data_IF_785478780039
#
_entry.id   IF_785478780039
#
_cell.length_a   1.000
_cell.length_b   1.000
_cell.length_c   1.000
_cell.angle_alpha   90.00
_cell.angle_beta   90.00
_cell.angle_gamma   90.00
#
_symmetry.space_group_name_H-M   'P 1'
#
loop_
_entity.id
_entity.type
_entity.pdbx_description
1 polymer ?
#
# COMPACT_ATOMS: atom_id res chain seq x y z
N UNK A 1 31.44 28.96 -57.54
CA UNK A 1 31.71 27.91 -55.84
C UNK A 1 30.14 27.69 -55.07
N UNK A 2 29.12 29.01 -55.51
CA UNK A 2 27.92 28.73 -54.52
C UNK A 2 27.20 27.63 -54.83
N UNK A 3 27.05 27.42 -55.92
CA UNK A 3 26.14 26.44 -56.25
C UNK A 3 26.75 24.85 -56.14
N UNK A 4 27.98 24.49 -56.40
CA UNK A 4 28.36 23.32 -56.14
C UNK A 4 28.41 22.83 -53.91
N UNK A 5 28.70 23.95 -53.22
CA UNK A 5 28.18 24.14 -51.88
C UNK A 5 26.75 23.76 -51.83
N UNK A 6 25.71 24.59 -52.52
CA UNK A 6 24.23 23.79 -52.22
C UNK A 6 23.54 22.40 -52.68
N UNK A 7 24.48 22.16 -54.02
CA UNK A 7 23.96 20.90 -54.37
C UNK A 7 24.50 19.52 -53.30
N UNK A 8 26.02 19.57 -53.04
CA UNK A 8 26.48 18.88 -51.87
C UNK A 8 25.70 19.45 -50.06
N UNK A 9 25.11 20.27 -50.23
CA UNK A 9 24.23 20.40 -48.86
C UNK A 9 23.16 19.22 -48.99
N UNK A 10 22.51 19.63 -49.80
CA UNK A 10 21.33 18.28 -50.66
C UNK A 10 21.90 16.99 -50.63
N UNK A 11 23.02 16.60 -51.23
CA UNK A 11 23.21 15.61 -51.42
C UNK A 11 23.27 14.55 -49.71
N UNK A 12 24.35 15.50 -48.77
CA UNK A 12 24.32 15.38 -47.83
C UNK A 12 22.87 15.48 -46.82
N UNK A 13 21.86 15.78 -47.25
CA UNK A 13 20.39 15.92 -46.76
C UNK A 13 19.97 14.67 -46.96
N UNK A 14 19.87 14.07 -48.32
CA UNK A 14 19.59 13.07 -48.76
C UNK A 14 19.76 11.78 -48.49
N UNK A 15 21.60 11.72 -48.21
CA UNK A 15 22.02 10.76 -47.75
C UNK A 15 21.33 10.44 -45.81
N UNK A 16 21.17 11.88 -45.42
CA UNK A 16 21.04 11.81 -43.99
C UNK A 16 19.15 11.28 -43.33
N UNK A 17 18.67 11.46 -44.86
CA UNK A 17 16.61 10.98 -44.56
C UNK A 17 17.22 9.53 -44.85
N UNK A 18 17.75 9.04 -46.02
CA UNK A 18 18.11 7.82 -47.19
C UNK A 18 18.63 6.94 -45.10
N UNK A 19 19.72 7.19 -44.08
CA UNK A 19 19.95 6.64 -43.58
C UNK A 19 19.04 6.48 -42.48
N UNK A 20 18.23 7.72 -41.99
CA UNK A 20 16.73 7.71 -40.83
C UNK A 20 15.91 6.87 -41.44
N UNK A 21 15.68 6.51 -43.01
CA UNK A 21 14.31 5.40 -42.65
C UNK A 21 14.85 4.47 -42.86
N UNK A 22 16.30 3.93 -43.46
CA UNK A 22 16.72 2.84 -43.01
C UNK A 22 16.66 2.13 -41.36
N UNK A 23 17.08 3.07 -40.72
CA UNK A 23 16.95 3.00 -39.75
C UNK A 23 15.43 2.72 -38.83
N UNK A 24 14.72 3.52 -39.28
CA UNK A 24 13.33 3.11 -38.86
C UNK A 24 12.84 1.50 -39.49
N UNK A 25 13.39 1.41 -40.37
CA UNK A 25 12.50 -0.25 -41.46
C UNK A 25 12.87 -0.99 -40.28
N UNK A 26 14.55 -0.67 -40.29
CA UNK A 26 15.08 -2.12 -39.11
C UNK A 26 14.21 -1.64 -37.82
N UNK A 27 13.88 -1.19 -37.10
CA UNK A 27 13.76 -1.16 -36.09
C UNK A 27 12.19 -1.53 -36.24
N UNK A 28 11.49 -1.11 -37.14
CA UNK A 28 10.44 -1.91 -37.40
C UNK A 28 9.95 -3.03 -37.04
N UNK A 29 11.14 -3.23 -38.18
CA UNK A 29 11.20 -4.94 -38.67
C UNK A 29 11.52 -5.55 -36.67
N UNK A 30 12.42 -5.13 -36.34
CA UNK A 30 12.18 -5.74 -34.73
C UNK A 30 11.47 -5.60 -33.63
N UNK A 31 10.56 -4.73 -34.26
CA UNK A 31 9.85 -4.58 -33.06
C UNK A 31 8.38 -5.74 -33.12
N UNK A 32 8.13 -5.56 -34.77
CA UNK A 32 7.45 -6.36 -35.32
C UNK A 32 7.39 -8.14 -35.10
N UNK A 33 8.85 -8.32 -35.35
CA UNK A 33 9.28 -9.70 -34.96
C UNK A 33 9.47 -10.22 -33.29
N UNK A 34 9.17 -9.55 -32.40
CA UNK A 34 8.56 -9.22 -31.32
C UNK A 34 7.24 -9.22 -30.97
N UNK A 35 6.53 -9.40 -31.88
CA UNK A 35 4.99 -9.20 -32.05
C UNK A 35 4.89 -8.07 -31.13
N UNK A 36 5.03 -6.97 -31.41
CA UNK A 36 4.82 -5.46 -30.62
C UNK A 36 4.07 -4.70 -31.44
N UNK A 37 3.64 -3.70 -31.83
CA UNK A 37 3.65 -2.45 -32.77
C UNK A 37 4.07 -1.12 -32.01
N UNK A 38 4.50 -0.08 -32.78
CA UNK A 38 5.47 0.88 -32.71
C UNK A 38 4.03 2.33 -31.81
N UNK A 39 3.01 1.87 -31.99
CA UNK A 39 1.98 2.79 -31.00
C UNK A 39 1.75 2.02 -29.68
N UNK A 40 2.00 0.92 -29.61
CA UNK A 40 2.12 0.24 -28.08
C UNK A 40 3.63 0.08 -27.38
N UNK A 41 4.52 0.32 -27.94
CA UNK A 41 5.63 0.61 -27.49
C UNK A 41 6.38 2.50 -27.25
N UNK A 42 5.14 3.21 -27.93
CA UNK A 42 5.22 4.40 -27.68
C UNK A 42 4.07 4.92 -26.71
N UNK A 43 3.20 4.38 -26.61
CA UNK A 43 2.50 4.05 -25.55
C UNK A 43 2.57 4.70 -24.26
N UNK A 44 3.37 4.13 -23.85
CA UNK A 44 4.56 4.54 -22.46
C UNK A 44 5.81 4.94 -22.11
N UNK A 45 5.80 5.95 -23.11
CA UNK A 45 7.12 6.42 -23.09
C UNK A 45 6.84 8.11 -22.13
N UNK A 46 6.09 8.67 -22.19
CA UNK A 46 5.47 9.62 -21.48
C UNK A 46 4.93 9.36 -20.01
N UNK A 47 5.18 8.10 -19.69
CA UNK A 47 3.87 8.07 -18.05
C UNK A 47 5.57 7.95 -17.21
N UNK A 48 4.83 8.82 -16.22
CA UNK A 48 5.39 8.57 -14.90
C UNK A 48 6.00 7.53 -13.96
N UNK A 49 6.98 6.49 -13.97
CA UNK A 49 7.38 5.58 -13.11
C UNK A 49 7.69 5.80 -11.29
N UNK A 50 6.89 4.84 -10.76
CA UNK A 50 6.98 5.22 -9.50
C UNK A 50 8.13 3.78 -9.05
N UNK A 51 8.78 4.18 -8.27
CA UNK A 51 9.09 2.63 -7.32
C UNK A 51 8.71 2.34 -6.12
N UNK A 52 7.57 1.20 -6.18
CA UNK A 52 7.03 0.68 -4.90
C UNK A 52 7.90 0.90 -3.57
N UNK A 53 7.55 1.31 -2.49
CA UNK A 53 8.25 1.38 -0.84
C UNK A 53 8.34 0.11 -0.45
N UNK A 54 7.48 -0.84 -0.73
CA UNK A 54 7.33 -2.15 -0.20
C UNK A 54 8.25 -3.17 -0.87
N UNK A 55 8.96 -3.03 -2.43
CA UNK A 55 9.64 -3.86 -3.05
C UNK A 55 10.15 -2.74 -4.26
N UNK A 56 11.55 -2.74 -4.13
CA UNK A 56 12.43 -1.95 -5.52
C UNK A 56 12.33 -2.57 -6.56
N UNK A 57 12.08 -3.67 -6.64
CA UNK A 57 11.95 -4.20 -8.17
C UNK A 57 10.62 -3.94 -8.80
N UNK A 58 9.64 -3.31 -7.86
CA UNK A 58 8.37 -2.94 -8.45
C UNK A 58 8.01 -1.89 -9.24
N UNK A 59 7.79 -1.74 -10.69
CA UNK A 59 7.73 0.18 -11.21
C UNK A 59 6.55 0.41 -11.43
N UNK A 60 5.62 0.80 -11.18
CA UNK A 60 4.26 1.82 -11.18
C UNK A 60 3.93 2.82 -11.67
N UNK A 61 2.95 2.82 -12.28
CA UNK A 61 1.70 4.15 -12.84
C UNK A 61 1.13 4.56 -11.96
N UNK A 62 1.14 5.87 -12.40
CA UNK A 62 -0.21 6.27 -11.07
C UNK A 62 -1.83 5.71 -10.88
N UNK A 63 -1.65 5.56 -12.23
CA UNK A 63 -3.39 4.64 -11.85
C UNK A 63 -3.34 2.98 -11.21
N UNK A 64 -2.28 2.82 -10.77
CA UNK A 64 -2.12 1.60 -10.39
C UNK A 64 -1.64 1.51 -8.73
N UNK A 65 -0.85 2.66 -8.50
CA UNK A 65 -0.48 3.04 -7.55
C UNK A 65 -1.17 2.93 -5.90
N UNK A 66 -2.19 3.58 -6.14
CA UNK A 66 -3.21 3.11 -4.85
C UNK A 66 -3.36 1.38 -4.47
N UNK A 67 -3.98 0.84 -5.92
CA UNK A 67 -4.09 -0.43 -4.90
C UNK A 67 -2.80 -1.40 -4.54
N UNK A 68 -1.61 -1.06 -5.90
CA UNK A 68 -0.77 -2.05 -5.22
C UNK A 68 0.03 -1.54 -4.13
N UNK A 69 -0.05 -0.78 -3.66
CA UNK A 69 0.79 -0.11 -2.28
C UNK A 69 0.02 -0.89 -1.02
N UNK A 70 -1.79 -1.05 -1.29
CA UNK A 70 -2.43 -1.92 -0.20
C UNK A 70 -1.90 -3.25 -0.52
N UNK A 71 -1.91 -4.10 -1.30
CA UNK A 71 -1.86 -5.36 -1.75
C UNK A 71 -0.47 -5.11 -1.37
N UNK A 72 0.88 -4.86 -2.07
CA UNK A 72 2.11 -4.85 -1.73
C UNK A 72 2.24 -4.96 -0.07
N UNK A 73 1.64 -3.89 0.49
CA UNK A 73 1.73 -3.78 1.85
C UNK A 73 1.70 -5.03 2.88
N UNK A 74 -0.09 -5.50 2.18
CA UNK A 74 -0.64 -6.80 2.71
C UNK A 74 0.61 -8.12 2.59
N UNK A 75 0.82 -8.14 1.16
CA UNK A 75 1.74 -9.17 0.73
C UNK A 75 3.00 -9.08 1.89
N UNK A 76 3.97 -8.20 2.15
CA UNK A 76 4.81 -7.84 3.24
C UNK A 76 5.16 -8.21 3.94
N UNK A 77 3.71 -7.91 4.76
CA UNK A 77 3.00 -8.07 6.12
C UNK A 77 2.77 -9.14 6.05
N UNK A 78 2.89 -10.39 5.60
CA UNK A 78 2.44 -11.88 5.03
C UNK A 78 1.19 -11.94 5.40
N UNK A 79 0.22 -11.38 4.89
CA UNK A 79 -1.33 -11.65 4.48
C UNK A 79 -1.21 -12.28 3.23
N UNK A 80 -2.41 -13.69 2.71
CA UNK A 80 -2.48 -13.73 1.81
C UNK A 80 -3.95 -13.03 1.19
N UNK A 81 -4.38 -13.64 -0.44
CA UNK A 81 -5.55 -13.07 -0.72
C UNK A 81 -7.25 -13.68 -0.36
N UNK A 82 -7.11 -14.56 0.52
CA UNK A 82 -7.98 -15.11 1.32
C UNK A 82 -8.18 -14.29 2.56
N UNK A 83 -7.47 -13.71 2.74
CA UNK A 83 -7.03 -12.84 4.65
C UNK A 83 -8.57 -11.62 4.50
N UNK A 84 -9.11 -11.85 5.11
CA UNK A 84 -10.31 -11.14 5.71
C UNK A 84 -10.22 -9.78 6.12
N UNK A 85 -10.47 -8.41 5.96
CA UNK A 85 -9.85 -7.32 6.38
C UNK A 85 -11.26 -6.83 7.47
N UNK A 86 -10.50 -6.51 8.74
CA UNK A 86 -11.38 -5.74 9.87
C UNK A 86 -12.08 -4.96 8.85
N UNK A 87 -13.53 -4.36 9.37
CA UNK A 87 -14.55 -3.63 8.93
C UNK A 87 -13.66 -1.76 9.46
N UNK A 88 -13.82 -1.31 8.38
CA UNK A 88 -14.06 0.63 8.32
C UNK A 88 -14.47 1.01 9.28
N UNK A 89 -13.82 1.93 10.23
CA UNK A 89 -14.49 3.04 11.52
C UNK A 89 -15.73 3.47 10.31
N UNK A 90 -16.40 3.51 11.04
CA UNK A 90 -17.75 4.54 11.01
C UNK A 90 -17.87 5.57 11.82
N UNK A 91 -16.63 5.83 12.56
CA UNK A 91 -16.82 6.66 13.89
C UNK A 91 -15.69 7.77 12.96
N UNK A 92 -15.64 8.95 13.37
CA UNK A 92 -14.72 10.39 13.48
C UNK A 92 -13.24 9.88 13.90
N UNK A 93 -12.02 9.97 13.61
CA UNK A 93 -11.07 10.18 14.11
C UNK A 93 -10.82 10.35 15.64
N UNK A 94 -11.35 11.25 16.09
CA UNK A 94 -11.42 12.24 16.86
C UNK A 94 -12.44 11.86 18.07
N UNK A 95 -13.25 10.84 17.74
CA UNK A 95 -14.99 10.21 18.20
C UNK A 95 -13.86 10.06 19.66
N UNK A 96 -14.73 10.18 21.13
CA UNK A 96 -14.64 9.79 21.93
C UNK A 96 -14.73 8.71 22.37
N UNK A 97 -15.28 8.15 21.73
CA UNK A 97 -16.34 6.52 21.77
C UNK A 97 -15.28 5.56 20.97
N UNK A 98 -14.41 5.68 19.91
CA UNK A 98 -13.13 4.69 19.51
C UNK A 98 -11.56 5.40 20.16
N UNK A 99 -10.61 4.27 19.65
CA UNK A 99 -9.66 4.52 20.03
C UNK A 99 -8.30 3.94 18.26
N UNK A 100 -7.62 4.94 18.41
CA UNK A 100 -6.90 4.36 17.19
C UNK A 100 -5.83 4.22 17.57
N UNK A 101 -4.96 2.86 17.52
CA UNK A 101 -3.92 2.11 17.54
C UNK A 101 -3.14 2.48 16.34
N UNK A 102 -1.45 3.17 16.81
CA UNK A 102 -0.82 2.41 16.10
C UNK A 102 0.60 1.53 16.72
N UNK A 103 1.79 1.45 16.43
CA UNK A 103 2.34 0.59 16.88
C UNK A 103 3.20 1.18 17.64
N UNK A 104 3.45 2.62 18.21
CA UNK A 104 4.10 2.86 19.24
C UNK A 104 3.08 2.84 20.95
N UNK A 105 1.72 3.28 20.38
CA UNK A 105 0.54 3.63 21.51
C UNK A 105 0.34 1.70 22.14
N UNK A 106 0.12 0.69 20.84
CA UNK A 106 0.03 -0.83 21.05
C UNK A 106 1.44 -0.99 22.55
N UNK A 107 2.48 -0.97 21.85
CA UNK A 107 3.94 -1.35 22.72
C UNK A 107 3.39 -0.47 23.50
N UNK A 108 3.56 0.38 24.40
CA UNK A 108 3.57 1.29 25.00
C UNK A 108 2.32 0.64 26.48
N UNK A 109 0.91 0.49 25.53
CA UNK A 109 -0.36 -0.24 26.67
C UNK A 109 0.32 -1.48 27.35
N UNK A 110 1.44 -2.67 26.28
CA UNK A 110 1.32 -3.91 26.95
C UNK A 110 2.90 -3.91 27.66
N UNK A 111 3.57 -2.94 27.37
CA UNK A 111 4.52 -2.69 28.53
C UNK A 111 4.53 -1.85 29.65
N UNK A 112 3.32 -0.81 29.76
CA UNK A 112 2.75 -0.17 30.83
C UNK A 112 1.78 -1.79 32.13
N UNK A 113 1.47 -2.71 31.27
CA UNK A 113 0.18 -3.85 31.64
C UNK A 113 1.57 -4.61 32.06
N UNK A 114 2.69 -5.22 30.94
CA UNK A 114 3.96 -6.04 32.29
C UNK A 114 4.23 -5.54 33.29
N UNK A 115 4.43 -4.42 33.13
CA UNK A 115 5.05 -3.78 34.46
C UNK A 115 4.11 -3.59 35.98
N UNK A 116 2.69 -3.84 35.26
CA UNK A 116 1.94 -3.89 36.51
C UNK A 116 1.67 -4.87 36.43
N UNK A 117 2.15 -6.39 35.54
CA UNK A 117 1.92 -7.43 36.19
C UNK A 117 3.70 -8.34 35.45
N UNK A 118 3.84 -8.39 36.46
CA UNK A 118 5.49 -9.01 36.03
C UNK A 118 5.28 -10.65 35.19
N UNK A 119 4.01 -11.06 36.09
CA UNK A 119 3.65 -12.72 35.38
C UNK A 119 2.66 -12.86 34.19
N UNK A 120 2.71 -11.19 33.79
CA UNK A 120 1.78 -11.49 32.31
C UNK A 120 2.64 -11.97 31.35
N UNK A 121 2.17 -12.91 30.70
CA UNK A 121 2.73 -13.42 29.45
C UNK A 121 2.59 -12.73 27.95
N UNK A 122 3.88 -11.98 27.76
CA UNK A 122 3.95 -10.81 26.67
C UNK A 122 5.01 -12.18 25.52
N UNK A 123 4.56 -11.90 24.46
CA UNK A 123 5.41 -12.38 23.13
C UNK A 123 6.63 -11.37 22.48
N UNK A 124 7.51 -12.09 21.95
CA UNK A 124 8.21 -11.48 21.62
C UNK A 124 8.51 -10.86 20.48
N UNK A 125 9.27 -9.37 20.59
CA UNK A 125 9.42 -8.12 19.58
C UNK A 125 8.32 -7.56 19.59
N UNK A 126 8.65 -6.52 18.58
CA UNK A 126 7.80 -5.32 17.75
C UNK A 126 6.70 -6.34 17.06
N UNK A 127 5.33 -5.75 17.23
CA UNK A 127 4.61 -6.41 16.56
C UNK A 127 3.80 -5.34 15.18
N UNK A 128 3.17 -5.91 14.18
CA UNK A 128 2.38 -5.00 13.25
C UNK A 128 1.29 -5.33 13.94
N UNK A 129 0.14 -3.96 13.67
CA UNK A 129 -1.19 -3.57 13.85
C UNK A 129 -2.24 -4.83 13.17
N UNK A 130 -2.86 -5.39 13.63
CA UNK A 130 -3.54 -6.55 12.95
C UNK A 130 -4.58 -5.67 12.07
N UNK A 131 -4.40 -6.39 10.96
CA UNK A 131 -5.78 -6.46 10.12
C UNK A 131 -6.87 -7.07 10.01
N UNK A 132 -6.79 -8.15 10.45
CA UNK A 132 -7.64 -9.10 10.06
C UNK A 132 -7.85 -9.75 11.76
N UNK A 133 -9.14 -10.20 11.95
CA UNK A 133 -9.35 -10.34 12.81
C UNK A 133 -8.77 -11.90 13.74
N UNK A 134 -8.44 -12.67 12.68
CA UNK A 134 -7.61 -13.68 13.07
C UNK A 134 -6.32 -13.18 13.85
N UNK A 135 -5.67 -12.52 13.04
CA UNK A 135 -4.18 -12.03 13.62
C UNK A 135 -4.43 -11.32 14.82
N UNK A 136 -5.45 -10.80 15.14
CA UNK A 136 -5.83 -10.23 16.72
C UNK A 136 -5.69 -11.56 17.85
N UNK A 137 -6.13 -12.65 17.43
CA UNK A 137 -6.56 -13.64 18.22
C UNK A 137 -4.81 -14.43 18.21
N UNK A 138 -4.30 -14.57 16.85
CA UNK A 138 -3.11 -15.68 17.02
C UNK A 138 -1.88 -14.75 17.25
N UNK A 139 -1.85 -13.42 17.00
CA UNK A 139 -0.82 -12.61 17.52
C UNK A 139 -0.65 -11.97 18.65
N UNK A 140 -1.17 -12.47 19.47
CA UNK A 140 -1.57 -11.50 20.71
C UNK A 140 -2.25 -12.97 21.65
N UNK A 141 -1.40 -12.78 22.74
CA UNK A 141 -1.58 -13.79 24.00
C UNK A 141 -3.17 -13.25 24.49
N UNK A 142 -3.61 -14.28 25.64
CA UNK A 142 -4.47 -14.02 26.30
C UNK A 142 -4.50 -12.83 27.17
N UNK A 143 -3.64 -12.19 28.04
CA UNK A 143 -3.27 -11.17 28.77
C UNK A 143 -2.80 -10.50 28.24
N UNK A 144 -2.32 -9.83 26.44
CA UNK A 144 -2.28 -9.23 26.10
C UNK A 144 -3.13 -8.30 25.61
N UNK A 145 -4.67 -9.45 24.81
CA UNK A 145 -5.83 -8.94 24.39
C UNK A 145 -6.70 -8.31 25.55
N UNK A 146 -6.51 -8.79 26.56
CA UNK A 146 -7.22 -8.14 28.23
C UNK A 146 -6.48 -6.74 28.20
N UNK A 147 -5.32 -6.79 27.92
CA UNK A 147 -4.64 -5.57 28.46
C UNK A 147 -4.90 -4.30 27.58
N UNK A 148 -5.30 -4.46 26.14
CA UNK A 148 -5.69 -3.79 25.18
C UNK A 148 -6.94 -3.61 25.48
N UNK A 149 -7.81 -4.42 26.04
CA UNK A 149 -9.23 -3.74 26.08
C UNK A 149 -9.20 -2.97 27.19
N UNK A 150 -8.83 -3.74 28.15
CA UNK A 150 -8.74 -3.06 29.47
C UNK A 150 -8.31 -1.46 28.84
N UNK A 151 -7.60 -1.36 28.61
CA UNK A 151 -7.02 0.16 27.58
C UNK A 151 -8.27 1.09 27.14
N UNK A 152 -8.65 0.19 26.09
CA UNK A 152 -10.01 0.72 25.42
C UNK A 152 -10.91 1.31 26.56
N UNK A 153 -11.70 0.28 27.58
CA UNK A 153 -12.26 0.69 28.18
C UNK A 153 -12.16 1.77 28.77
N UNK A 154 -11.01 2.08 29.31
CA UNK A 154 -10.44 3.14 30.28
C UNK A 154 -10.45 4.24 29.60
N UNK A 155 -10.69 4.36 28.27
CA UNK A 155 -9.86 5.57 27.48
C UNK A 155 -10.74 6.18 26.58
N UNK A 156 -12.34 5.35 26.48
CA UNK A 156 -13.47 5.50 25.56
C UNK A 156 -14.20 5.57 26.29
N UNK A 157 -15.19 6.87 26.00
CA UNK A 157 -16.90 6.82 26.34
C UNK A 157 -17.28 5.68 26.06
N UNK A 158 -18.43 5.50 27.12
CA UNK A 158 -19.01 4.53 27.02
C UNK A 158 -20.89 4.95 26.35
N UNK A 159 -20.88 4.26 24.87
CA UNK A 159 -22.07 4.25 24.65
C UNK A 159 -23.38 4.57 25.03
N UNK A 160 -24.14 5.55 25.41
CA UNK A 160 -25.37 5.72 25.96
C UNK A 160 -26.24 4.28 25.13
N UNK A 161 -26.80 3.54 25.80
CA UNK A 161 -27.31 2.49 25.37
C UNK A 161 -28.91 2.34 25.42
N UNK A 162 -29.20 3.99 26.26
CA UNK A 162 -30.20 3.97 27.05
C UNK A 162 -30.43 3.17 28.08
N UNK A 163 -32.21 3.27 28.52
CA UNK A 163 -32.40 2.08 29.63
C UNK A 163 -32.29 0.93 29.67
N UNK A 164 -31.92 -0.15 29.83
CA UNK A 164 -31.65 -1.35 29.98
C UNK A 164 -33.18 -1.87 30.06
N UNK A 165 -33.93 -2.79 28.96
CA UNK A 165 -35.18 -3.41 28.95
C UNK A 165 -35.59 -4.10 30.29
N UNK A 166 -34.19 -4.87 31.17
CA UNK A 166 -34.35 -4.65 32.15
C UNK A 166 -35.00 -3.89 33.48
N UNK A 167 -34.53 -2.89 32.92
CA UNK A 167 -34.73 -2.19 34.37
C UNK A 167 -36.41 -1.72 33.70
N UNK A 168 -37.54 -1.97 32.73
CA UNK A 168 -38.68 -1.38 32.42
C UNK A 168 -39.74 -1.93 33.08
N UNK A 169 -38.98 -3.11 34.25
CA UNK A 169 -40.05 -3.86 35.23
C UNK A 169 -40.49 -3.28 36.53
N UNK A 170 -39.13 -1.85 36.91
CA UNK A 170 -39.51 -1.43 37.88
C UNK A 170 -40.44 0.29 37.88
N UNK A 171 -41.06 0.01 37.21
CA UNK A 171 -41.88 1.17 37.08
C UNK A 171 -43.73 1.09 37.69
#
# INVERSE_FOLDING_TARGET
MSKIISDSRKQQLEELKNFTDEVNKETTNIIEALGWTMESTMANIDKEYFTCPYDPSHQLIEESLSDHLISCQWKTEGYGKLDIPLSEPNLPTDSPYSIKFDEKLQNEVLKKAKEQNPAMQIGIGERLIPRTSDRLITDFTSDERKALYDYVISNTAKPDIGQDIADIGNL
#
